data_IF_244221090318
#
_entry.id   IF_244221090318
#
_cell.length_a   1.000
_cell.length_b   1.000
_cell.length_c   1.000
_cell.angle_alpha   90.00
_cell.angle_beta   90.00
_cell.angle_gamma   90.00
#
_symmetry.space_group_name_H-M   'P 1'
#
loop_
_entity.id
_entity.type
_entity.pdbx_description
1 polymer ?
#
# COMPACT_ATOMS: atom_id res chain seq x y z
N UNK A 1 3.13 4.24 0.84
CA UNK A 1 3.29 4.38 1.96
C UNK A 1 1.65 4.24 2.05
N UNK A 2 0.91 2.81 2.88
CA UNK A 2 -0.23 2.65 2.97
C UNK A 2 0.01 3.11 4.40
N UNK A 3 -0.48 3.76 5.05
CA UNK A 3 -0.68 4.21 6.68
C UNK A 3 -1.94 3.29 7.31
N UNK A 4 -2.18 2.07 7.86
CA UNK A 4 -2.77 1.73 8.28
C UNK A 4 -2.99 1.43 9.40
N UNK A 5 -3.83 2.03 10.29
CA UNK A 5 -4.37 1.92 11.37
C UNK A 5 -4.68 0.58 12.09
N UNK A 6 -4.29 -0.56 12.56
CA UNK A 6 -5.03 -1.22 13.26
C UNK A 6 -5.21 -1.47 14.74
N UNK A 7 -6.18 -1.58 15.36
CA UNK A 7 -6.93 -1.47 16.80
C UNK A 7 -7.73 -0.05 17.27
N UNK A 8 -8.21 -0.33 18.45
CA UNK A 8 -8.91 0.63 19.23
C UNK A 8 -7.38 1.15 19.52
N UNK A 9 -7.17 2.24 19.14
CA UNK A 9 -6.30 3.50 19.84
C UNK A 9 -6.32 4.12 21.12
N UNK A 10 -5.10 3.74 21.99
CA UNK A 10 -5.45 4.34 23.41
C UNK A 10 -5.39 5.85 23.37
N UNK A 11 -6.94 6.22 24.09
CA UNK A 11 -6.63 7.37 24.38
C UNK A 11 -5.48 8.26 24.76
N UNK A 12 -4.02 7.94 24.89
CA UNK A 12 -3.06 8.43 25.80
C UNK A 12 -2.34 9.44 24.80
N UNK A 13 -2.53 10.21 23.74
CA UNK A 13 -1.25 10.88 23.46
C UNK A 13 -1.79 12.27 23.58
N UNK A 14 -0.71 12.90 24.51
CA UNK A 14 -0.55 13.98 25.28
C UNK A 14 -0.54 14.85 24.85
N UNK A 15 -0.86 16.15 25.19
CA UNK A 15 -0.90 17.39 24.15
C UNK A 15 0.44 18.18 24.20
N UNK A 16 1.10 18.12 23.01
CA UNK A 16 2.47 18.52 23.03
C UNK A 16 1.94 20.61 22.73
N UNK A 17 2.49 21.47 23.51
CA UNK A 17 2.34 22.74 23.00
C UNK A 17 3.18 23.44 22.48
N UNK A 18 2.64 24.69 21.64
CA UNK A 18 2.89 25.61 20.85
C UNK A 18 3.57 24.96 19.87
N UNK A 19 2.92 25.94 18.33
CA UNK A 19 3.77 25.62 17.65
C UNK A 19 3.75 27.11 16.89
N UNK A 20 5.01 27.43 17.06
CA UNK A 20 5.48 28.93 16.77
C UNK A 20 5.21 28.62 14.92
N UNK A 21 4.18 29.90 14.44
CA UNK A 21 3.87 29.86 12.95
C UNK A 21 4.85 30.96 12.45
N UNK A 22 5.66 30.31 11.31
CA UNK A 22 6.00 30.72 10.59
C UNK A 22 6.48 30.36 9.23
N UNK A 23 5.63 31.00 7.63
CA UNK A 23 5.46 31.22 6.83
C UNK A 23 4.57 30.24 6.01
N UNK A 24 3.57 30.50 5.68
CA UNK A 24 3.04 30.45 4.16
C UNK A 24 2.27 31.82 4.10
N UNK A 25 2.97 32.62 3.98
CA UNK A 25 2.55 34.13 3.69
C UNK A 25 1.60 34.12 2.33
N UNK A 26 0.34 34.11 2.71
CA UNK A 26 -0.61 34.49 1.33
C UNK A 26 -0.53 36.48 1.36
N UNK A 27 0.81 36.43 0.42
CA UNK A 27 0.82 37.78 0.47
C UNK A 27 -0.27 38.34 -0.65
N UNK A 28 -0.93 39.30 -0.64
CA UNK A 28 -1.31 39.75 -1.73
C UNK A 28 -2.90 39.52 -2.52
N UNK A 29 -4.03 39.70 -1.53
CA UNK A 29 -4.63 40.50 -2.46
C UNK A 29 -6.34 40.56 -1.49
N UNK A 30 -6.99 41.25 -0.91
CA UNK A 30 -7.88 41.41 0.37
C UNK A 30 -8.93 41.30 -0.43
N UNK A 31 -9.43 40.07 -0.65
CA UNK A 31 -10.22 38.96 -1.20
C UNK A 31 -10.33 38.00 -0.39
N UNK A 32 -11.50 38.17 0.88
CA UNK A 32 -12.16 36.48 1.78
C UNK A 32 -13.10 36.49 0.68
N UNK A 33 -12.28 35.72 -0.35
CA UNK A 33 -13.04 34.23 -1.42
C UNK A 33 -14.45 34.01 -0.31
N UNK A 34 -14.97 33.92 -0.55
CA UNK A 34 -16.42 33.00 0.12
C UNK A 34 -16.22 31.87 -0.09
N UNK A 35 -15.92 30.30 0.92
CA UNK A 35 -16.21 29.36 0.36
C UNK A 35 -17.37 28.78 -0.24
N UNK A 36 -17.66 28.65 -1.47
CA UNK A 36 -18.68 28.43 -2.00
C UNK A 36 -19.42 27.19 -1.45
N UNK A 37 -20.80 27.73 -1.82
CA UNK A 37 -22.03 26.75 -0.35
C UNK A 37 -21.70 25.45 -0.60
N UNK A 38 -21.51 24.90 -1.74
CA UNK A 38 -21.39 23.41 -2.49
C UNK A 38 -20.18 22.75 -1.10
N UNK A 39 -19.21 23.74 -1.58
CA UNK A 39 -17.90 22.86 -0.28
C UNK A 39 -17.91 22.99 0.79
N UNK A 40 -18.51 24.25 0.99
CA UNK A 40 -19.20 24.40 2.46
C UNK A 40 -20.05 23.11 3.00
N UNK A 41 -20.84 22.95 2.89
CA UNK A 41 -21.42 21.60 2.46
C UNK A 41 -21.27 20.45 2.75
N UNK A 42 -20.07 19.97 2.16
CA UNK A 42 -19.22 18.84 1.72
C UNK A 42 -18.12 18.73 3.23
N UNK A 43 -17.56 19.89 3.51
CA UNK A 43 -16.80 19.76 4.92
C UNK A 43 -17.12 19.53 6.13
N UNK A 44 -18.52 20.14 6.31
CA UNK A 44 -19.80 20.11 7.28
C UNK A 44 -20.11 18.24 7.54
N UNK A 45 -20.22 17.87 6.17
CA UNK A 45 -20.82 16.68 5.84
C UNK A 45 -19.93 15.54 5.84
N UNK A 46 -18.56 15.67 5.61
CA UNK A 46 -17.29 15.05 6.04
C UNK A 46 -16.78 14.30 7.41
N UNK A 47 -17.19 15.73 7.90
CA UNK A 47 -16.49 16.42 9.51
C UNK A 47 -17.31 15.48 10.05
N UNK A 48 -18.87 15.67 9.67
CA UNK A 48 -19.33 15.32 10.91
C UNK A 48 -19.61 13.30 10.60
N UNK A 49 -19.06 12.98 9.95
CA UNK A 49 -19.00 11.45 9.29
C UNK A 49 -17.91 11.01 10.11
N UNK A 50 -16.62 11.66 9.93
CA UNK A 50 -15.74 11.38 10.64
C UNK A 50 -15.49 11.20 12.88
N UNK A 51 -16.17 12.54 12.61
CA UNK A 51 -16.60 12.36 14.29
C UNK A 51 -17.71 10.98 14.59
N UNK A 52 -18.84 11.00 14.16
CA UNK A 52 -19.11 9.85 14.53
C UNK A 52 -18.62 8.38 14.08
N UNK A 53 -17.42 8.48 13.16
CA UNK A 53 -17.00 7.47 13.01
C UNK A 53 -15.59 6.84 13.84
N UNK A 54 -15.53 8.04 14.70
CA UNK A 54 -13.98 8.35 15.33
C UNK A 54 -12.91 8.57 14.47
N UNK A 55 -12.76 8.80 13.18
CA UNK A 55 -11.76 8.50 12.57
C UNK A 55 -10.93 10.36 12.52
N UNK A 56 -10.97 11.23 13.50
CA UNK A 56 -10.04 12.07 13.43
C UNK A 56 -8.88 11.74 13.71
N UNK A 57 -8.44 11.09 14.74
CA UNK A 57 -7.19 10.56 15.05
C UNK A 57 -6.34 10.07 13.51
N UNK A 58 -6.86 9.46 12.86
CA UNK A 58 -6.38 8.63 11.66
C UNK A 58 -5.97 9.80 10.61
N UNK A 59 -7.23 10.79 10.48
CA UNK A 59 -6.20 11.48 9.69
C UNK A 59 -5.41 12.63 9.80
N UNK A 60 -5.69 12.92 11.37
CA UNK A 60 -4.56 13.88 11.57
C UNK A 60 -3.28 12.97 11.71
N UNK A 61 -3.05 11.99 11.97
CA UNK A 61 -1.66 11.26 11.89
C UNK A 61 -1.30 11.27 10.37
N UNK A 62 -2.24 11.30 9.38
CA UNK A 62 -1.68 10.84 7.89
C UNK A 62 -1.29 12.79 7.45
N UNK A 63 -2.24 13.41 8.00
CA UNK A 63 -1.70 14.55 7.95
C UNK A 63 -0.71 15.42 8.59
N UNK A 64 0.17 14.66 9.81
CA UNK A 64 1.37 14.65 10.25
C UNK A 64 2.32 14.55 9.85
N UNK A 65 2.00 12.89 8.86
CA UNK A 65 3.48 12.65 7.85
C UNK A 65 3.70 13.36 6.45
N UNK A 66 2.38 13.85 5.89
CA UNK A 66 2.25 14.07 4.93
C UNK A 66 2.81 16.13 5.17
N UNK A 67 2.77 16.52 6.11
CA UNK A 67 2.89 17.65 6.77
C UNK A 67 4.77 18.09 6.98
N UNK A 68 5.26 16.85 7.51
CA UNK A 68 6.44 16.41 8.06
C UNK A 68 7.31 16.64 6.22
N UNK A 69 6.91 15.61 5.75
CA UNK A 69 7.47 14.98 4.06
C UNK A 69 7.34 16.77 3.54
N UNK A 70 6.20 16.96 3.42
CA UNK A 70 6.40 18.70 2.79
C UNK A 70 7.23 19.83 3.61
N UNK A 71 7.56 19.70 4.69
CA UNK A 71 8.52 20.48 5.22
C UNK A 71 9.83 20.38 4.79
N UNK A 72 9.82 18.85 5.03
CA UNK A 72 11.49 18.33 3.90
C UNK A 72 11.65 18.73 2.79
N UNK A 73 10.49 19.15 1.42
CA UNK A 73 10.58 19.51 0.47
C UNK A 73 10.32 17.82 -0.31
N UNK A 74 10.32 16.78 0.78
CA UNK A 74 10.12 14.94 -0.07
C UNK A 74 8.75 15.55 -0.99
N UNK A 75 8.98 15.16 -1.77
CA UNK A 75 7.54 14.99 -2.69
C UNK A 75 6.67 14.06 -2.04
N UNK A 76 5.28 14.21 -1.84
CA UNK A 76 4.08 12.97 -1.63
C UNK A 76 2.62 13.42 -2.28
N UNK A 77 2.16 12.83 -2.57
CA UNK A 77 0.66 12.68 -2.79
C UNK A 77 -0.19 11.32 -2.40
N UNK A 78 -1.50 11.57 -2.21
CA UNK A 78 -2.23 10.86 -1.48
C UNK A 78 -2.81 10.37 -2.72
N UNK A 79 -3.15 8.85 -2.48
CA UNK A 79 -3.79 7.97 -3.74
C UNK A 79 -5.32 7.34 -3.20
N UNK A 80 -5.97 6.80 -4.24
CA UNK A 80 -7.09 5.73 -4.17
C UNK A 80 -8.39 6.94 -3.64
N UNK A 81 -8.98 6.22 -3.00
CA UNK A 81 -10.28 7.23 -1.65
C UNK A 81 -10.01 7.95 -1.71
N UNK A 82 -8.50 8.79 -0.92
CA UNK A 82 -8.25 9.57 -0.34
C UNK A 82 -8.68 11.21 -1.34
N UNK A 83 -8.74 10.67 -2.86
CA UNK A 83 -8.46 11.88 -3.77
C UNK A 83 -10.06 12.54 -3.53
N UNK A 84 -11.42 11.93 -2.86
CA UNK A 84 -12.95 12.01 -2.57
C UNK A 84 -12.80 12.50 -1.76
N UNK A 85 -11.97 13.30 -0.74
CA UNK A 85 -12.59 14.07 0.37
C UNK A 85 -11.65 15.68 0.12
N UNK A 86 -12.94 16.29 0.69
CA UNK A 86 -12.89 17.36 0.50
C UNK A 86 -11.85 17.63 2.00
N UNK A 87 -11.27 17.53 3.12
CA UNK A 87 -11.05 17.15 4.60
C UNK A 87 -9.65 16.52 3.91
N UNK A 88 -9.43 15.87 3.08
CA UNK A 88 -8.02 15.58 2.55
C UNK A 88 -7.35 16.07 1.94
N UNK A 89 -8.20 16.75 1.03
CA UNK A 89 -7.60 18.45 0.22
C UNK A 89 -7.31 19.39 1.43
N UNK A 90 -8.08 19.78 2.23
CA UNK A 90 -8.23 20.61 3.21
C UNK A 90 -6.19 20.70 3.95
N UNK A 91 -6.12 19.28 4.32
CA UNK A 91 -5.07 18.72 5.19
C UNK A 91 -3.86 18.58 4.30
N UNK A 92 -4.16 18.75 2.67
CA UNK A 92 -2.85 18.85 2.24
C UNK A 92 -2.37 17.05 1.61
N UNK A 93 -3.24 16.30 1.94
CA UNK A 93 -3.31 14.82 1.92
C UNK A 93 -3.27 14.48 0.39
N UNK A 94 -4.32 15.21 -0.47
CA UNK A 94 -4.64 15.03 -1.93
C UNK A 94 -4.22 16.56 -2.33
N UNK A 95 -4.15 16.67 -3.82
CA UNK A 95 -3.70 17.64 -4.16
C UNK A 95 -4.97 18.08 -5.36
N UNK A 96 -6.14 16.91 -5.25
CA UNK A 96 -7.19 17.10 -5.95
C UNK A 96 -8.22 18.24 -5.34
N UNK A 97 -8.72 19.16 -6.28
CA UNK A 97 -9.25 20.14 -5.85
C UNK A 97 -10.92 19.77 -6.25
N UNK A 98 -11.66 19.99 -5.33
CA UNK A 98 -12.97 19.45 -5.16
C UNK A 98 -13.92 20.54 -5.48
N UNK A 99 -13.57 21.75 -5.73
CA UNK A 99 -13.95 22.01 -6.70
C UNK A 99 -14.47 22.27 -8.41
N UNK A 100 -13.32 21.02 -8.94
CA UNK A 100 -13.43 20.80 -9.89
C UNK A 100 -13.93 19.63 -10.39
N UNK A 101 -14.14 18.87 -9.56
CA UNK A 101 -14.29 17.24 -9.51
C UNK A 101 -15.66 16.65 -8.90
N UNK A 102 -16.54 16.14 -9.33
CA UNK A 102 -17.61 15.53 -7.96
C UNK A 102 -16.62 14.38 -7.61
N UNK A 103 -16.63 14.58 -6.16
CA UNK A 103 -16.26 13.60 -5.55
C UNK A 103 -17.35 12.91 -5.09
N UNK A 104 -17.02 11.48 -4.59
CA UNK A 104 -17.85 10.70 -3.97
C UNK A 104 -17.66 10.07 -2.90
N UNK A 105 -17.80 10.96 -1.79
CA UNK A 105 -17.12 10.42 -0.29
C UNK A 105 -17.78 9.59 0.05
N UNK A 106 -19.11 9.04 -0.15
CA UNK A 106 -19.17 7.57 0.52
C UNK A 106 -18.58 6.30 -0.21
N UNK A 107 -17.51 6.38 -1.15
CA UNK A 107 -17.02 5.11 -1.68
C UNK A 107 -15.32 5.62 -0.93
N UNK A 108 -15.07 6.39 -0.17
CA UNK A 108 -14.14 6.89 0.83
C UNK A 108 -14.18 5.95 2.42
N UNK A 109 -15.36 6.85 2.69
CA UNK A 109 -15.85 6.34 3.84
C UNK A 109 -17.35 5.69 4.14
N UNK A 110 -17.98 4.82 3.83
CA UNK A 110 -18.89 3.93 3.99
C UNK A 110 -19.40 3.43 5.18
N UNK A 111 -20.38 4.15 6.37
CA UNK A 111 -21.36 3.28 7.30
C UNK A 111 -21.54 2.18 7.37
N UNK A 112 -21.73 1.60 6.01
CA UNK A 112 -22.03 -0.16 5.90
C UNK A 112 -20.97 -0.79 5.73
N UNK A 113 -20.36 -0.29 5.60
CA UNK A 113 -18.68 -1.31 5.83
C UNK A 113 -18.13 -1.61 6.76
N UNK A 114 -18.36 -0.32 8.35
CA UNK A 114 -17.83 -0.80 9.42
C UNK A 114 -16.37 -0.96 9.55
N UNK A 115 -15.12 -0.42 8.36
CA UNK A 115 -14.24 -0.92 8.14
C UNK A 115 -13.28 1.12 7.72
N UNK A 116 -12.23 1.14 8.61
CA UNK A 116 -11.48 2.50 8.22
C UNK A 116 -11.46 2.63 6.90
N UNK A 117 -11.10 3.92 6.48
CA UNK A 117 -10.74 4.24 5.26
C UNK A 117 -9.47 3.95 5.08
N UNK A 118 -8.73 3.90 3.98
CA UNK A 118 -7.82 3.63 3.32
C UNK A 118 -7.18 4.66 2.73
N UNK A 119 -5.86 5.08 3.60
CA UNK A 119 -5.27 6.56 3.43
C UNK A 119 -3.64 6.37 2.61
N UNK A 120 -4.05 5.83 1.38
CA UNK A 120 -2.34 5.68 0.80
C UNK A 120 -1.72 7.42 0.26
N UNK A 121 -0.73 7.23 0.98
CA UNK A 121 0.35 8.56 0.61
C UNK A 121 1.70 7.72 -0.48
N UNK A 122 1.74 8.24 -1.48
CA UNK A 122 3.01 7.85 -2.26
C UNK A 122 4.02 9.10 -1.74
N UNK A 123 5.15 8.73 -1.61
CA UNK A 123 6.18 9.36 -1.34
C UNK A 123 7.50 9.33 -2.19
N UNK A 124 8.33 10.19 -2.70
CA UNK A 124 9.59 10.02 -3.50
C UNK A 124 10.35 8.87 -2.90
N UNK A 125 10.90 7.63 -3.40
CA UNK A 125 11.28 6.58 -3.52
C UNK A 125 12.73 7.17 -2.56
N UNK A 126 13.09 7.62 -3.55
CA UNK A 126 14.85 7.75 -2.62
C UNK A 126 14.79 8.61 -1.46
N UNK A 127 13.50 8.94 -0.71
CA UNK A 127 13.58 9.95 0.66
C UNK A 127 12.52 9.08 1.34
N UNK A 128 12.21 8.15 1.23
CA UNK A 128 10.66 7.16 1.36
C UNK A 128 11.28 7.06 2.92
N UNK A 129 12.86 6.33 3.02
CA UNK A 129 13.30 6.13 4.58
C UNK A 129 13.01 7.58 5.77
N UNK A 130 13.03 8.60 5.21
CA UNK A 130 13.36 9.65 6.20
C UNK A 130 12.39 9.68 6.24
N UNK A 131 10.78 9.58 6.03
CA UNK A 131 9.40 9.62 6.53
C UNK A 131 9.30 8.38 7.54
N UNK A 132 9.67 6.97 7.02
CA UNK A 132 9.84 6.25 8.22
C UNK A 132 10.49 5.70 9.23
N UNK A 133 11.54 6.65 9.00
CA UNK A 133 12.63 6.92 10.09
C UNK A 133 11.95 8.17 11.22
N UNK A 134 10.86 9.03 10.44
CA UNK A 134 10.53 10.17 11.40
C UNK A 134 9.10 9.23 12.21
N UNK A 135 8.76 8.60 11.55
CA UNK A 135 7.38 7.83 12.02
C UNK A 135 7.49 6.94 13.02
N UNK A 136 9.09 6.32 12.60
CA UNK A 136 9.50 5.69 14.22
C UNK A 136 10.20 6.66 15.56
N UNK A 137 10.29 7.56 15.07
CA UNK A 137 10.93 8.63 15.97
C UNK A 137 9.76 8.80 16.87
N UNK A 138 8.82 9.47 16.10
CA UNK A 138 7.52 9.96 17.05
C UNK A 138 6.61 9.28 17.75
N UNK A 139 6.56 7.88 16.71
CA UNK A 139 5.49 6.80 17.64
C UNK A 139 6.43 6.35 18.26
N UNK A 140 7.48 6.13 17.82
CA UNK A 140 8.38 4.81 18.99
C UNK A 140 8.29 3.55 18.06
N UNK A 141 9.26 2.47 18.14
CA UNK A 141 9.40 1.27 17.47
C UNK A 141 8.54 0.36 18.03
N UNK A 142 7.64 0.34 19.46
CA UNK A 142 6.71 -0.13 20.30
C UNK A 142 5.64 -0.52 19.28
N UNK A 143 5.25 0.87 19.07
CA UNK A 143 3.70 0.97 18.62
C UNK A 143 3.57 1.81 17.20
N UNK A 144 4.83 1.31 16.39
CA UNK A 144 5.20 1.32 15.01
C UNK A 144 5.91 0.15 13.97
N UNK A 145 5.39 -0.35 13.01
CA UNK A 145 6.24 -1.74 12.54
C UNK A 145 6.38 -1.45 11.10
N UNK A 146 6.79 -2.02 9.75
CA UNK A 146 6.65 -2.32 8.74
C UNK A 146 5.69 -3.81 8.62
N UNK A 147 4.63 -4.28 7.75
CA UNK A 147 4.22 -5.00 7.48
C UNK A 147 4.73 -5.94 6.93
N UNK A 148 5.31 -6.96 7.67
CA UNK A 148 5.82 -8.87 6.74
C UNK A 148 4.63 -9.26 5.60
N UNK A 149 5.77 -9.64 4.82
CA UNK A 149 5.03 -10.22 3.60
C UNK A 149 5.66 -11.69 3.81
N UNK A 150 5.07 -12.76 3.32
CA UNK A 150 5.50 -14.28 3.60
C UNK A 150 5.54 -14.11 2.31
N UNK A 151 6.71 -14.80 1.30
CA UNK A 151 6.34 -15.06 -0.27
C UNK A 151 6.43 -16.61 0.19
N UNK A 152 5.64 -17.30 -0.79
CA UNK A 152 5.48 -18.43 -1.15
C UNK A 152 6.10 -18.32 -2.34
N UNK A 153 6.24 -20.06 -2.44
CA UNK A 153 6.43 -20.62 -3.46
C UNK A 153 5.16 -20.77 -4.78
N UNK A 154 5.77 -20.21 -6.08
CA UNK A 154 4.75 -20.26 -7.16
C UNK A 154 5.15 -21.39 -8.10
N UNK A 155 4.17 -21.44 -8.83
CA UNK A 155 4.86 -22.68 -9.80
C UNK A 155 6.06 -22.68 -10.69
N UNK A 156 6.47 -21.19 -11.60
CA UNK A 156 7.79 -21.19 -11.29
C UNK A 156 8.99 -21.19 -10.67
N UNK A 157 9.12 -20.33 -9.49
CA UNK A 157 10.04 -20.60 -7.84
C UNK A 157 10.16 -22.08 -7.76
N UNK A 158 9.02 -22.98 -7.63
CA UNK A 158 9.12 -23.93 -7.40
C UNK A 158 9.92 -25.08 -7.92
N UNK A 159 9.30 -25.18 -9.39
CA UNK A 159 10.43 -25.76 -10.65
C UNK A 159 11.87 -25.21 -10.35
N UNK A 160 12.30 -24.23 -10.35
CA UNK A 160 13.63 -23.82 -10.32
C UNK A 160 14.28 -24.37 -9.22
N UNK A 161 13.38 -24.59 -7.67
CA UNK A 161 14.40 -25.06 -6.69
C UNK A 161 14.60 -26.38 -6.71
N UNK A 162 12.93 -27.54 -6.86
CA UNK A 162 12.75 -28.59 -7.02
C UNK A 162 14.31 -29.75 -8.60
N UNK A 163 13.96 -28.36 -9.19
CA UNK A 163 15.14 -28.96 -10.19
C UNK A 163 16.34 -28.69 -10.26
N UNK A 164 16.83 -27.89 -9.55
CA UNK A 164 18.16 -27.82 -8.94
C UNK A 164 18.41 -28.85 -8.23
N UNK A 165 17.36 -29.26 -7.52
CA UNK A 165 17.84 -29.95 -6.26
C UNK A 165 17.61 -31.55 -6.78
N UNK A 166 16.96 -31.82 -7.78
CA UNK A 166 17.16 -32.87 -8.50
C UNK A 166 18.37 -33.10 -9.59
N UNK A 167 19.17 -32.27 -9.66
CA UNK A 167 20.05 -32.43 -10.71
C UNK A 167 19.92 -32.07 -12.57
N UNK A 168 18.84 -31.64 -12.24
CA UNK A 168 18.40 -30.86 -13.70
C UNK A 168 19.33 -29.97 -14.13
N UNK A 169 19.73 -29.71 -15.33
CA UNK A 169 20.79 -28.45 -15.87
C UNK A 169 19.92 -27.33 -15.95
N UNK A 170 20.47 -25.98 -15.64
CA UNK A 170 20.12 -24.25 -15.71
C UNK A 170 19.34 -24.80 -17.13
N UNK A 171 19.78 -24.94 -18.18
CA UNK A 171 18.58 -25.12 -19.61
C UNK A 171 17.40 -25.80 -19.54
N UNK A 172 17.42 -26.79 -18.87
CA UNK A 172 16.34 -27.57 -18.74
C UNK A 172 14.99 -26.76 -17.69
N UNK A 173 15.27 -26.60 -16.90
CA UNK A 173 15.03 -25.57 -15.30
C UNK A 173 14.69 -24.48 -16.39
N UNK A 174 15.15 -23.84 -17.11
CA UNK A 174 14.78 -22.18 -17.49
C UNK A 174 13.54 -22.76 -18.48
N UNK A 175 13.79 -23.80 -19.70
CA UNK A 175 12.82 -24.27 -20.39
C UNK A 175 11.64 -24.71 -19.97
N UNK A 176 11.13 -25.35 -18.22
CA UNK A 176 10.60 -26.07 -17.68
C UNK A 176 9.79 -24.93 -17.19
N UNK A 177 10.33 -23.86 -16.39
CA UNK A 177 9.55 -22.08 -15.48
C UNK A 177 9.36 -21.43 -16.59
N UNK A 178 9.89 -21.41 -18.30
CA UNK A 178 8.99 -20.99 -19.56
C UNK A 178 7.76 -21.41 -19.47
N UNK A 179 8.05 -22.74 -19.69
CA UNK A 179 6.55 -23.01 -20.21
C UNK A 179 4.85 -22.80 -18.95
N UNK A 180 5.64 -22.44 -18.23
CA UNK A 180 4.81 -22.17 -16.91
C UNK A 180 3.72 -20.63 -17.24
N UNK A 181 3.07 -20.66 -17.87
CA UNK A 181 2.29 -19.50 -18.32
C UNK A 181 0.93 -19.21 -16.91
N UNK A 182 1.32 -17.86 -16.29
CA UNK A 182 -0.11 -17.47 -15.59
C UNK A 182 0.18 -17.97 -14.10
N UNK A 183 -0.82 -17.96 -13.04
CA UNK A 183 -1.19 -18.30 -11.96
C UNK A 183 -1.76 -19.76 -11.68
N UNK A 184 -2.02 -21.05 -12.56
CA UNK A 184 -2.42 -21.75 -12.94
C UNK A 184 -1.76 -22.43 -11.52
N UNK A 185 -2.04 -23.40 -10.97
CA UNK A 185 -1.36 -24.17 -10.22
C UNK A 185 -1.89 -25.80 -11.01
N UNK A 186 -2.47 -25.61 -12.30
CA UNK A 186 -2.60 -26.88 -12.75
C UNK A 186 -1.62 -27.58 -13.00
N UNK A 187 -1.49 -28.84 -13.43
CA UNK A 187 -0.34 -30.30 -13.92
C UNK A 187 0.63 -29.73 -15.15
N UNK A 188 0.93 -29.22 -15.62
CA UNK A 188 1.81 -29.36 -16.59
C UNK A 188 1.61 -30.55 -17.81
N UNK A 189 0.78 -29.77 -18.74
CA UNK A 189 0.60 -30.79 -19.74
C UNK A 189 1.34 -31.63 -20.65
N UNK A 190 1.46 -33.09 -20.60
CA UNK A 190 2.66 -33.36 -21.49
C UNK A 190 3.14 -32.86 -22.77
N UNK A 191 2.39 -32.11 -23.50
CA UNK A 191 1.98 -31.58 -24.97
C UNK A 191 3.09 -30.25 -24.86
N UNK A 192 3.15 -29.28 -23.48
CA UNK A 192 3.71 -28.24 -22.97
C UNK A 192 5.37 -28.76 -22.97
N UNK A 193 5.47 -29.98 -22.34
CA UNK A 193 6.96 -30.56 -22.09
C UNK A 193 7.71 -30.73 -23.41
N UNK A 194 7.05 -31.64 -24.37
CA UNK A 194 7.27 -31.78 -25.50
C UNK A 194 7.48 -30.53 -25.96
N UNK A 195 6.82 -29.77 -26.17
CA UNK A 195 7.56 -27.96 -26.89
C UNK A 195 8.41 -27.69 -26.64
N UNK A 196 8.46 -27.62 -25.25
CA UNK A 196 10.20 -27.45 -25.07
C UNK A 196 11.38 -28.54 -25.11
N UNK A 197 10.85 -28.90 -25.83
CA UNK A 197 12.37 -30.36 -26.26
C UNK A 197 12.36 -31.07 -25.69
N UNK A 198 11.83 -31.41 -24.27
CA UNK A 198 11.88 -32.26 -23.33
C UNK A 198 11.05 -33.49 -23.33
N UNK A 199 11.54 -34.69 -22.62
CA UNK A 199 10.66 -35.85 -22.88
C UNK A 199 9.74 -35.92 -21.46
N UNK A 200 8.86 -36.03 -21.89
CA UNK A 200 7.65 -36.36 -20.88
C UNK A 200 7.67 -37.42 -20.38
N UNK A 201 8.37 -37.90 -20.42
CA UNK A 201 8.73 -39.82 -19.87
C UNK A 201 9.72 -39.89 -19.33
N UNK A 202 10.34 -38.65 -19.34
CA UNK A 202 12.11 -39.12 -18.49
C UNK A 202 11.32 -38.60 -16.77
N UNK A 203 11.96 -40.07 -15.99
CA UNK A 203 11.56 -39.97 -14.64
C UNK A 203 11.95 -38.59 -13.58
N UNK A 204 13.21 -38.45 -14.10
CA UNK A 204 13.47 -37.37 -12.90
C UNK A 204 12.86 -35.67 -13.53
N UNK A 205 12.73 -35.76 -14.84
CA UNK A 205 11.73 -34.72 -15.10
C UNK A 205 10.00 -34.70 -14.14
N UNK A 206 9.38 -35.64 -14.39
CA UNK A 206 8.07 -36.26 -13.78
C UNK A 206 7.93 -35.85 -12.46
N UNK A 207 9.51 -36.12 -12.09
CA UNK A 207 9.54 -36.38 -10.70
C UNK A 207 9.53 -35.05 -10.31
N UNK A 208 10.23 -34.01 -11.06
CA UNK A 208 10.47 -32.38 -10.50
C UNK A 208 9.12 -31.85 -10.45
N UNK A 209 8.61 -32.21 -11.13
CA UNK A 209 7.23 -31.67 -11.91
C UNK A 209 6.01 -32.16 -10.53
N UNK A 210 5.96 -32.57 -10.41
CA UNK A 210 5.21 -33.15 -9.25
C UNK A 210 5.63 -32.57 -7.94
N UNK A 211 6.71 -32.41 -7.23
CA UNK A 211 7.17 -32.51 -6.05
C UNK A 211 6.81 -30.45 -6.36
N UNK A 212 7.12 -30.01 -7.59
CA UNK A 212 6.89 -28.45 -7.41
C UNK A 212 5.96 -28.29 -7.72
N UNK A 213 4.60 -29.16 -8.13
CA UNK A 213 3.29 -28.90 -7.62
C UNK A 213 3.20 -28.82 -5.82
N UNK A 214 3.71 -29.71 -5.34
CA UNK A 214 3.36 -29.86 -4.13
C UNK A 214 4.31 -28.46 -3.36
N UNK A 215 5.09 -28.12 -3.48
CA UNK A 215 6.08 -27.23 -2.71
C UNK A 215 5.03 -25.58 -3.36
N UNK A 216 4.22 -25.63 -3.89
CA UNK A 216 3.54 -24.27 -4.31
C UNK A 216 2.71 -23.74 -3.18
N UNK A 217 2.84 -22.56 -2.87
CA UNK A 217 1.76 -22.34 -1.43
C UNK A 217 2.64 -22.37 -0.82
N UNK A 218 4.04 -22.90 -0.63
CA UNK A 218 4.55 -23.52 0.84
C UNK A 218 5.58 -21.96 1.24
N UNK A 219 5.84 -21.72 2.41
CA UNK A 219 6.33 -20.08 2.34
C UNK A 219 7.88 -20.63 2.22
N UNK A 220 8.60 -19.82 1.46
CA UNK A 220 9.78 -19.45 1.25
C UNK A 220 10.82 -18.62 2.18
N UNK A 221 10.20 -17.80 2.40
CA UNK A 221 11.03 -16.53 2.82
C UNK A 221 10.34 -15.15 3.47
N UNK A 222 10.62 -14.38 4.75
CA UNK A 222 10.20 -13.43 4.65
C UNK A 222 10.26 -12.23 4.39
N UNK A 223 9.54 -11.20 3.53
CA UNK A 223 10.04 -10.32 3.03
C UNK A 223 8.92 -8.80 3.87
N UNK A 224 9.67 -7.87 3.51
CA UNK A 224 8.53 -6.44 3.72
C UNK A 224 7.58 -6.09 3.04
N UNK A 225 6.64 -5.69 3.85
CA UNK A 225 5.18 -5.75 2.84
C UNK A 225 5.67 -3.99 2.11
N UNK A 226 5.72 -3.94 0.33
CA UNK A 226 6.01 -3.37 -0.36
C UNK A 226 5.13 -1.60 -0.31
N UNK A 227 3.48 -1.91 0.21
CA UNK A 227 2.83 -1.09 0.29
C UNK A 227 3.88 0.21 1.40
#
# INVERSE_FOLDING_TARGET
>A
MTVSCYGKMDPGLRRGDDVGNSHTRLRGNDDRSEIPEKIRRLIEHELRLIERLDYARYFLTVHDIVRFARHRGILCQGRGSAANSVVCYCLGITAVDPARIDVLFERFISTARNEPPDIDVDFEHERREEVIQYIYEKYGRNRAGLAATVICYRSRSAIREVGKALGLSVDVVTALAGIVWGWSNDPIADQRVREAGLDPTDRTLRLALDLAAQLVGFPRHLSQHVG
#
